data_IF_901998525489
#
_entry.id   IF_901998525489
#
_cell.length_a   1.000
_cell.length_b   1.000
_cell.length_c   1.000
_cell.angle_alpha   90.00
_cell.angle_beta   90.00
_cell.angle_gamma   90.00
#
_symmetry.space_group_name_H-M   'P 1'
#
loop_
_entity.id
_entity.type
_entity.pdbx_description
1 polymer ?
#
# COMPACT_ATOMS: atom_id res chain seq x y z
N UNK A 1 -12.92 18.89 13.25
CA UNK A 1 -13.34 18.77 12.27
C UNK A 1 -14.29 19.94 11.55
N UNK A 2 -15.32 20.05 11.86
CA UNK A 2 -15.96 21.44 11.39
C UNK A 2 -14.62 22.51 11.23
N UNK A 3 -13.96 23.05 12.03
CA UNK A 3 -13.21 24.51 12.23
C UNK A 3 -12.25 24.34 10.85
N UNK A 4 -11.53 22.91 10.80
CA UNK A 4 -10.87 23.02 9.42
C UNK A 4 -11.82 22.99 7.96
N UNK A 5 -13.03 22.40 8.21
CA UNK A 5 -13.82 22.28 7.36
C UNK A 5 -14.11 23.66 6.52
N UNK A 6 -14.66 24.55 7.36
CA UNK A 6 -14.90 26.30 7.46
C UNK A 6 -13.50 26.70 6.68
N UNK A 7 -12.73 26.16 6.33
CA UNK A 7 -11.66 26.77 5.66
C UNK A 7 -10.89 26.27 5.08
N UNK A 8 -11.70 24.97 4.64
CA UNK A 8 -10.89 24.15 3.78
C UNK A 8 -11.10 24.09 2.03
N UNK A 9 -10.00 23.92 1.50
CA UNK A 9 -10.33 24.27 -0.10
C UNK A 9 -9.79 23.01 -0.68
N UNK A 10 -10.89 23.58 -1.90
CA UNK A 10 -10.60 22.19 -2.85
C UNK A 10 -9.36 21.72 -3.33
N UNK A 11 -9.10 20.17 -3.09
CA UNK A 11 -8.01 19.35 -3.65
C UNK A 11 -8.01 19.75 -5.09
N UNK A 12 -6.50 19.36 -5.70
CA UNK A 12 -6.27 19.03 -6.90
C UNK A 12 -7.05 17.87 -7.60
N UNK A 13 -6.84 17.91 -8.65
CA UNK A 13 -7.70 16.21 -9.59
C UNK A 13 -7.14 15.45 -9.46
N UNK A 14 -7.66 14.15 -8.93
CA UNK A 14 -7.50 12.55 -8.54
C UNK A 14 -7.16 12.00 -9.76
N UNK A 15 -5.73 10.85 -9.93
CA UNK A 15 -5.45 10.06 -10.87
C UNK A 15 -5.00 9.01 -10.12
N UNK A 16 -4.37 8.55 -11.14
CA UNK A 16 -4.31 6.76 -10.84
C UNK A 16 -3.34 6.37 -11.59
N UNK A 17 -2.00 6.01 -11.16
CA UNK A 17 -0.80 5.56 -11.46
C UNK A 17 -0.59 3.87 -11.71
N UNK A 18 -0.86 3.19 -12.57
CA UNK A 18 -0.60 1.32 -12.71
C UNK A 18 1.48 1.30 -12.38
N UNK A 19 1.23 1.48 -11.60
CA UNK A 19 2.89 1.48 -11.36
C UNK A 19 3.60 0.54 -11.63
N UNK A 20 3.16 -0.70 -11.83
CA UNK A 20 4.03 -2.08 -12.16
C UNK A 20 2.99 -3.16 -12.11
N UNK A 21 3.62 -4.53 -12.81
CA UNK A 21 3.30 -5.72 -12.52
C UNK A 21 4.32 -7.11 -12.55
N UNK A 22 4.30 -7.57 -11.80
CA UNK A 22 5.13 -8.37 -11.13
C UNK A 22 4.32 -9.82 -11.38
N UNK A 23 4.90 -10.84 -12.79
CA UNK A 23 3.91 -12.11 -12.96
C UNK A 23 5.33 -13.21 -12.83
N UNK A 24 5.03 -13.98 -12.08
CA UNK A 24 6.06 -15.14 -11.69
C UNK A 24 5.17 -16.04 -10.85
N UNK A 25 5.05 -17.34 -11.20
CA UNK A 25 4.91 -18.43 -9.95
C UNK A 25 5.83 -18.98 -9.13
N UNK A 26 5.59 -18.02 -8.02
CA UNK A 26 6.69 -18.58 -6.82
C UNK A 26 5.98 -19.62 -5.80
N UNK A 27 6.06 -20.40 -5.29
CA UNK A 27 6.30 -20.98 -4.00
C UNK A 27 6.63 -20.42 -2.79
N UNK A 28 5.74 -20.45 -1.94
CA UNK A 28 5.88 -19.56 -0.23
C UNK A 28 5.53 -20.77 0.62
N UNK A 29 6.21 -20.84 1.98
CA UNK A 29 5.63 -21.84 2.61
C UNK A 29 6.19 -21.77 4.29
N UNK A 30 5.79 -22.15 5.07
CA UNK A 30 6.23 -21.18 6.58
C UNK A 30 8.08 -21.38 6.69
N UNK A 31 8.18 -20.21 7.09
CA UNK A 31 9.91 -20.01 7.41
C UNK A 31 10.39 -19.29 5.85
N UNK A 32 9.95 -19.54 4.85
CA UNK A 32 10.21 -19.00 3.53
C UNK A 32 9.39 -18.39 3.67
N UNK A 33 9.04 -16.75 3.42
CA UNK A 33 8.37 -15.61 2.81
C UNK A 33 8.87 -15.16 1.70
N UNK A 34 7.78 -14.54 0.96
CA UNK A 34 8.58 -13.98 -0.47
C UNK A 34 8.38 -12.43 -0.78
N UNK A 35 9.05 -11.95 -0.66
CA UNK A 35 9.49 -10.37 -1.09
C UNK A 35 9.86 -10.25 -2.43
N UNK A 36 8.83 -9.33 -3.22
CA UNK A 36 8.84 -8.85 -3.87
C UNK A 36 8.72 -7.47 -4.43
N UNK A 37 9.53 -6.93 -5.39
CA UNK A 37 9.34 -5.46 -5.26
C UNK A 37 9.45 -5.00 -6.93
N UNK A 38 8.26 -3.67 -6.49
CA UNK A 38 8.38 -2.79 -8.00
C UNK A 38 8.63 -1.03 -8.33
N UNK A 39 9.72 -0.92 -8.61
CA UNK A 39 10.02 0.24 -8.98
C UNK A 39 8.74 1.18 -9.62
N UNK A 40 8.84 2.17 -9.12
CA UNK A 40 7.48 3.22 -9.34
C UNK A 40 8.42 4.75 -9.32
N UNK A 41 7.79 5.19 -11.21
CA UNK A 41 8.46 6.54 -11.28
C UNK A 41 6.75 7.85 -11.15
N UNK A 42 6.42 7.02 -10.41
CA UNK A 42 4.60 7.52 -10.48
C UNK A 42 3.86 7.69 -11.63
N UNK A 43 4.63 6.92 -12.78
CA UNK A 43 3.79 7.14 -13.91
C UNK A 43 4.20 8.69 -14.41
N UNK A 44 5.07 8.81 -14.50
CA UNK A 44 5.81 10.48 -14.55
C UNK A 44 5.86 10.82 -16.31
N UNK A 45 5.71 12.02 -16.12
CA UNK A 45 5.73 12.98 -17.10
C UNK A 45 4.21 12.10 -17.86
N UNK A 46 3.16 11.39 -17.71
CA UNK A 46 1.72 11.15 -18.60
C UNK A 46 0.83 11.69 -18.16
N UNK A 47 -0.30 11.46 -18.46
CA UNK A 47 -1.85 12.08 -17.93
C UNK A 47 -1.60 11.42 -16.90
N UNK A 48 -1.48 10.65 -16.49
CA UNK A 48 -1.77 9.93 -14.82
C UNK A 48 -0.48 9.75 -13.77
N UNK A 49 -0.15 10.69 -14.27
CA UNK A 49 1.06 10.98 -12.96
C UNK A 49 0.52 11.22 -11.90
N UNK A 50 1.12 10.53 -10.56
CA UNK A 50 0.57 10.31 -9.46
C UNK A 50 1.68 10.78 -8.18
N UNK A 51 1.92 12.13 -7.77
CA UNK A 51 3.35 12.59 -7.13
C UNK A 51 3.54 12.08 -5.38
N UNK A 52 1.99 12.49 -5.29
CA UNK A 52 1.54 12.76 -3.72
C UNK A 52 0.29 11.88 -3.74
N UNK A 53 0.30 10.41 -2.64
CA UNK A 53 -0.53 9.88 -2.17
C UNK A 53 -1.81 9.72 -2.18
N UNK A 54 -2.91 8.91 -1.74
CA UNK A 54 -4.18 8.99 -1.30
C UNK A 54 -4.17 7.65 -0.51
N UNK A 55 -4.38 6.88 -1.49
CA UNK A 55 -4.71 5.77 -1.26
C UNK A 55 -4.04 4.77 -2.13
N UNK A 56 -3.17 3.38 -1.91
CA UNK A 56 -2.63 2.23 -2.46
C UNK A 56 -3.09 0.88 -2.88
N UNK A 57 -3.12 0.64 -3.93
CA UNK A 57 -3.80 -0.95 -4.40
C UNK A 57 -3.15 -1.78 -4.71
N UNK A 58 -2.88 -2.97 -4.12
CA UNK A 58 -2.22 -4.25 -4.48
C UNK A 58 -3.17 -5.14 -5.81
N UNK A 59 -3.89 -5.49 -6.56
CA UNK A 59 -4.00 -6.68 -6.93
C UNK A 59 -3.50 -7.79 -6.91
N UNK A 60 -4.04 -8.85 -5.85
CA UNK A 60 -2.57 -10.13 -5.84
C UNK A 60 -3.91 -11.21 -6.06
N UNK A 61 -3.09 -11.82 -6.88
CA UNK A 61 -3.15 -13.59 -7.36
C UNK A 61 -2.03 -14.51 -6.46
N UNK A 62 -2.93 -15.45 -6.26
CA UNK A 62 -2.32 -16.39 -5.21
C UNK A 62 -3.65 -17.85 -4.70
N UNK A 63 -2.34 -18.55 -5.08
CA UNK A 63 -3.13 -19.95 -4.22
C UNK A 63 -2.83 -20.18 -2.99
N UNK A 64 -3.48 -20.71 -2.01
CA UNK A 64 -2.88 -21.45 -0.63
C UNK A 64 -3.87 -22.37 -0.29
N UNK A 65 -2.87 -23.65 0.16
CA UNK A 65 -3.96 -24.74 0.99
C UNK A 65 -4.59 -24.22 1.49
N UNK A 66 -3.83 -23.39 2.96
CA UNK A 66 -5.06 -22.55 3.51
C UNK A 66 -4.82 -20.99 3.66
N UNK A 67 -5.86 -20.39 3.25
CA UNK A 67 -6.37 -19.01 3.03
C UNK A 67 -5.94 -17.78 4.04
N UNK A 68 -6.28 -18.69 5.59
CA UNK A 68 -6.07 -18.23 6.71
C UNK A 68 -4.58 -17.63 7.23
N UNK A 69 -3.84 -18.57 6.70
CA UNK A 69 -2.19 -18.50 7.25
C UNK A 69 -1.40 -16.97 6.34
N UNK A 70 -1.98 -17.09 5.21
CA UNK A 70 -1.31 -16.02 4.64
C UNK A 70 -1.64 -14.61 5.15
N UNK A 71 -0.76 -14.18 5.52
CA UNK A 71 -0.52 -12.64 5.54
C UNK A 71 0.51 -11.85 4.48
N UNK A 72 -0.37 -10.57 4.11
CA UNK A 72 0.69 -9.93 3.83
C UNK A 72 1.28 -8.26 4.03
N UNK A 73 2.02 -8.04 3.87
CA UNK A 73 2.35 -6.61 3.92
C UNK A 73 3.23 -5.73 2.78
N UNK A 74 2.47 -4.23 2.56
CA UNK A 74 3.32 -3.52 1.41
C UNK A 74 4.02 -2.39 2.21
N UNK A 75 5.00 -2.32 1.97
CA UNK A 75 5.96 -1.21 2.15
C UNK A 75 6.18 -0.09 1.36
N UNK A 76 5.80 0.92 1.88
CA UNK A 76 6.13 2.15 0.88
C UNK A 76 7.78 2.59 0.22
N UNK A 77 7.96 3.45 -0.33
CA UNK A 77 9.01 4.01 -0.52
C UNK A 77 9.77 4.74 0.56
N UNK A 78 9.25 5.35 1.29
CA UNK A 78 9.39 6.31 2.43
C UNK A 78 9.20 5.19 3.64
N UNK A 79 9.16 3.86 3.31
CA UNK A 79 9.57 2.85 5.02
C UNK A 79 8.34 2.77 5.80
N UNK A 80 7.14 3.78 4.97
CA UNK A 80 6.20 3.03 5.49
C UNK A 80 5.27 1.40 5.50
N UNK A 81 5.10 0.43 6.95
CA UNK A 81 4.59 -0.33 6.53
C UNK A 81 3.09 -0.95 6.75
N UNK A 82 2.55 -1.16 5.87
CA UNK A 82 1.39 -1.55 5.69
C UNK A 82 0.96 -2.84 6.04
N UNK A 83 0.21 -3.25 7.06
CA UNK A 83 -0.37 -4.89 6.51
C UNK A 83 -1.74 -4.86 6.32
N UNK A 84 -1.45 -5.44 4.55
CA UNK A 84 -2.86 -5.29 4.12
C UNK A 84 -3.90 -6.80 4.03
N UNK A 85 -3.22 -7.67 4.46
CA UNK A 85 -3.62 -9.08 4.90
C UNK A 85 -3.24 -9.34 6.21
N UNK A 86 -3.98 -9.71 7.24
CA UNK A 86 -3.99 -10.12 8.78
C UNK A 86 -4.65 -11.43 8.70
N UNK A 87 -3.58 -12.58 9.71
CA UNK A 87 -4.34 -13.88 9.94
C UNK A 87 -5.34 -13.83 10.08
N UNK A 88 -5.72 -14.75 9.15
CA UNK A 88 -7.87 -15.31 9.60
C UNK A 88 -8.00 -16.73 9.91
N UNK A 89 -7.70 -17.33 11.49
CA UNK A 89 -7.83 -18.82 11.67
C UNK A 89 -9.00 -19.24 11.30
N UNK A 90 -10.09 -18.69 11.04
CA UNK A 90 -11.11 -19.66 10.49
C UNK A 90 -11.40 -19.40 9.27
N UNK A 91 -10.52 -19.27 8.64
CA UNK A 91 -9.92 -19.19 6.86
C UNK A 91 -9.88 -20.20 6.26
N UNK A 92 -10.22 -21.26 6.25
CA UNK A 92 -9.67 -22.55 5.89
C UNK A 92 -9.69 -23.15 4.36
N UNK A 93 -10.01 -22.03 3.71
CA UNK A 93 -10.25 -22.40 2.44
C UNK A 93 -9.23 -22.59 1.46
N UNK A 94 -8.91 -23.81 0.64
CA UNK A 94 -8.41 -24.78 0.26
C UNK A 94 -8.21 -24.45 -1.17
N UNK A 95 -9.56 -23.47 -1.57
CA UNK A 95 -9.71 -23.74 -3.15
C UNK A 95 -9.17 -22.83 -3.68
N UNK A 96 -9.90 -21.56 -3.19
CA UNK A 96 -9.74 -20.28 -3.79
C UNK A 96 -8.92 -19.21 -3.76
N UNK A 97 -7.89 -19.54 -2.62
CA UNK A 97 -7.39 -18.31 -2.97
C UNK A 97 -7.51 -16.92 -2.62
N UNK A 98 -6.72 -16.23 -4.19
CA UNK A 98 -7.17 -14.57 -4.13
C UNK A 98 -6.84 -15.22 -5.38
N UNK A 99 -8.09 -14.29 -6.39
CA UNK A 99 -7.64 -13.57 -7.64
C UNK A 99 -8.52 -12.44 -7.79
N UNK A 100 -6.79 -11.54 -8.31
CA UNK A 100 -6.97 -10.36 -8.81
C UNK A 100 -8.16 -9.39 -7.43
N UNK A 101 -7.48 -9.81 -6.39
CA UNK A 101 -8.11 -9.36 -5.51
C UNK A 101 -7.19 -7.65 -4.46
N UNK A 102 -8.12 -7.05 -4.50
CA UNK A 102 -7.85 -5.57 -4.72
C UNK A 102 -7.75 -4.95 -2.90
N UNK A 103 -6.16 -5.11 -2.56
CA UNK A 103 -6.22 -5.46 -1.51
C UNK A 103 -5.42 -3.45 -1.25
N UNK A 104 -6.02 -3.11 0.10
CA UNK A 104 -5.85 -1.42 0.02
C UNK A 104 -5.22 -0.99 1.49
N UNK A 105 -4.08 0.22 1.16
CA UNK A 105 -4.72 0.81 2.38
C UNK A 105 -3.84 2.52 2.44
N UNK A 106 -4.45 2.52 3.21
CA UNK A 106 -4.35 4.37 3.42
C UNK A 106 -3.17 5.17 4.58
N UNK A 107 -2.67 3.90 4.67
CA UNK A 107 -1.56 4.60 6.22
C UNK A 107 -0.26 5.30 5.07
N UNK A 108 0.04 5.01 4.09
CA UNK A 108 0.61 6.26 3.25
C UNK A 108 0.59 7.33 2.72
N UNK A 109 -0.41 7.65 3.22
CA UNK A 109 -1.23 8.69 2.90
C UNK A 109 -0.60 10.31 3.21
N UNK A 110 -0.13 10.91 1.56
CA UNK A 110 0.85 12.07 1.62
C UNK A 110 1.93 11.82 1.50
N UNK A 111 2.21 10.46 1.46
CA UNK A 111 3.96 10.15 1.16
C UNK A 111 4.03 10.56 -0.61
N UNK A 112 5.27 10.08 -0.63
CA UNK A 112 5.64 10.37 -2.05
C UNK A 112 5.58 9.02 -3.13
N UNK A 113 5.24 8.83 -4.38
CA UNK A 113 4.30 7.95 -5.19
C UNK A 113 6.10 6.62 -5.93
N UNK A 114 7.22 7.85 -5.78
CA UNK A 114 8.21 7.70 -6.56
C UNK A 114 9.01 6.21 -5.73
N UNK A 115 10.21 5.34 -5.91
CA UNK A 115 10.38 4.98 -5.66
C UNK A 115 10.24 3.41 -5.05
N UNK A 116 11.10 2.52 -4.77
CA UNK A 116 10.46 0.91 -4.12
C UNK A 116 9.84 0.66 -3.69
N UNK A 117 8.78 0.06 -3.72
CA UNK A 117 7.28 -0.62 -3.04
C UNK A 117 8.03 -1.77 -2.89
N UNK A 118 7.88 -2.55 -1.77
CA UNK A 118 7.76 -4.16 -1.26
C UNK A 118 6.89 -4.54 -0.99
N UNK A 119 6.56 -5.62 -1.40
CA UNK A 119 5.01 -6.83 -0.79
C UNK A 119 6.21 -8.10 -0.51
N UNK A 120 5.37 -7.94 1.00
CA UNK A 120 6.22 -9.35 1.80
C UNK A 120 4.76 -9.95 1.76
N UNK A 121 4.94 -11.52 1.69
CA UNK A 121 3.77 -12.91 1.40
C UNK A 121 4.47 -13.45 2.44
N UNK A 122 3.89 -13.84 3.32
CA UNK A 122 3.96 -14.70 4.78
C UNK A 122 3.40 -16.08 4.91
N UNK A 123 3.70 -17.23 5.29
CA UNK A 123 2.52 -18.10 5.24
C UNK A 123 2.88 -18.16 7.12
N UNK A 124 2.03 -17.80 8.19
CA UNK A 124 2.23 -18.22 9.52
C UNK A 124 1.33 -18.98 10.05
N UNK A 125 1.68 -19.55 10.85
CA UNK A 125 0.98 -21.03 11.91
C UNK A 125 0.30 -20.31 12.46
N UNK A 126 -0.75 -21.27 12.53
CA UNK A 126 -2.54 -20.96 13.34
C UNK A 126 -2.12 -21.95 14.81
N UNK A 127 -2.03 -21.40 15.92
CA UNK A 127 -2.36 -21.88 16.80
C UNK A 127 -3.33 -23.14 17.07
N UNK A 128 -2.81 -23.90 17.30
CA UNK A 128 -4.10 -25.24 17.63
C UNK A 128 -4.56 -25.84 16.19
N UNK A 129 -3.96 -25.71 15.48
CA UNK A 129 -4.27 -25.85 13.85
C UNK A 129 -2.52 -26.69 12.76
N UNK A 130 -2.81 -27.73 12.59
CA UNK A 130 -1.26 -28.30 12.13
C UNK A 130 -0.94 -27.51 10.84
N UNK A 131 -0.79 -26.53 10.56
CA UNK A 131 -0.40 -25.80 9.27
C UNK A 131 1.28 -25.62 9.07
N UNK A 132 2.14 -26.69 9.86
CA UNK A 132 3.42 -26.67 9.48
C UNK A 132 3.81 -27.24 8.12
N UNK A 133 2.37 -27.79 7.64
CA UNK A 133 2.74 -28.15 5.73
C UNK A 133 1.88 -27.22 4.74
N UNK A 134 1.77 -25.97 5.30
CA UNK A 134 0.13 -25.36 4.32
C UNK A 134 1.77 -24.46 3.60
N UNK A 135 1.25 -24.23 1.85
CA UNK A 135 1.82 -24.05 0.82
C UNK A 135 1.00 -22.99 0.27
N UNK A 136 1.78 -22.13 -0.49
CA UNK A 136 0.89 -20.92 -1.02
C UNK A 136 1.59 -21.40 -2.66
N UNK A 137 0.82 -20.50 -3.59
CA UNK A 137 1.73 -20.36 -4.88
C UNK A 137 0.59 -18.75 -5.18
N UNK A 138 2.26 -18.30 -5.35
CA UNK A 138 2.58 -16.72 -5.07
C UNK A 138 1.71 -16.22 -7.40
N UNK A 139 1.35 -16.12 -7.72
CA UNK A 139 1.17 -15.76 -9.22
C UNK A 139 1.75 -14.11 -10.01
N UNK A 140 0.85 -13.29 -9.42
CA UNK A 140 1.09 -12.15 -10.20
C UNK A 140 0.45 -10.89 -8.62
N UNK A 141 1.24 -10.11 -8.89
CA UNK A 141 0.91 -8.34 -8.29
C UNK A 141 1.22 -7.24 -9.07
N UNK A 142 -0.02 -6.58 -9.23
CA UNK A 142 0.07 -5.03 -10.05
C UNK A 142 -0.27 -3.96 -8.48
N UNK A 143 0.67 -3.07 -8.68
CA UNK A 143 0.87 -2.05 -7.96
C UNK A 143 -0.28 -0.86 -8.46
N UNK A 144 -1.32 0.05 -7.89
CA UNK A 144 -1.63 1.06 -8.46
C UNK A 144 -1.65 1.93 -7.07
N UNK A 145 -1.84 3.20 -8.05
CA UNK A 145 -0.93 4.09 -6.86
C UNK A 145 -2.19 5.48 -7.05
N UNK A 146 -2.95 5.93 -6.54
CA UNK A 146 -4.10 6.75 -6.41
C UNK A 146 -3.51 7.81 -5.25
N UNK A 147 -3.89 9.06 -6.26
CA UNK A 147 -3.60 10.67 -5.72
C UNK A 147 -3.77 11.81 -6.28
N UNK A 148 -2.59 12.45 -6.16
CA UNK A 148 -2.26 14.02 -6.98
C UNK A 148 -1.07 14.17 -7.59
N UNK A 149 -1.37 14.89 -8.71
CA UNK A 149 0.19 15.18 -9.49
C UNK A 149 0.74 16.54 -8.75
N UNK A 150 -0.20 17.56 -7.94
CA UNK A 150 0.23 18.48 -7.24
C UNK A 150 0.28 18.10 -6.15
N UNK A 151 0.70 19.17 -5.29
CA UNK A 151 1.11 19.33 -3.35
C UNK A 151 -0.34 19.89 -3.53
N UNK A 152 -1.21 18.64 -2.35
CA UNK A 152 -2.53 18.55 -2.08
C UNK A 152 -2.72 20.12 -1.15
N UNK A 153 -1.31 19.91 -0.30
CA UNK A 153 -1.73 20.86 0.68
C UNK A 153 -1.67 22.19 0.84
N UNK A 154 -1.11 22.82 -0.48
CA UNK A 154 -0.10 24.19 -0.97
C UNK A 154 -0.70 25.24 -0.30
N UNK A 155 -2.17 25.24 -0.74
CA UNK A 155 -3.11 26.12 -0.05
C UNK A 155 -4.15 26.04 0.77
N UNK A 156 -3.67 24.89 1.81
CA UNK A 156 -4.53 24.78 2.89
C UNK A 156 -4.20 25.55 4.34
N UNK A 157 -5.18 26.11 5.21
CA UNK A 157 -4.64 26.68 6.22
C UNK A 157 -3.72 25.75 6.74
N UNK A 158 -2.73 26.28 7.36
CA UNK A 158 -1.43 26.07 7.86
C UNK A 158 -1.66 26.41 9.43
N UNK A 159 -2.28 26.36 10.73
CA UNK A 159 -2.04 26.77 11.88
C UNK A 159 -1.58 25.73 12.68
N UNK A 160 0.06 25.96 12.54
CA UNK A 160 0.41 24.56 13.77
C UNK A 160 0.07 24.65 15.15
N UNK A 161 -0.12 26.16 15.91
CA UNK A 161 -1.22 25.89 16.88
C UNK A 161 -2.52 24.71 17.25
N UNK A 162 -3.55 25.41 16.17
CA UNK A 162 -4.75 24.38 15.77
C UNK A 162 -4.64 22.92 15.55
N UNK A 163 -3.69 23.06 14.20
CA UNK A 163 -3.64 21.83 13.33
C UNK A 163 -2.20 21.15 13.13
N UNK A 164 -1.52 20.92 13.83
CA UNK A 164 -0.03 20.52 13.73
C UNK A 164 0.37 19.28 12.87
N UNK A 165 -0.69 18.12 12.35
CA UNK A 165 -0.41 17.51 11.55
C UNK A 165 -0.71 18.11 10.03
N UNK A 166 -2.12 18.82 9.62
CA UNK A 166 -1.73 18.86 8.80
C UNK A 166 -0.56 20.47 7.97
N UNK A 167 -0.26 21.12 9.57
CA UNK A 167 0.88 21.67 9.50
C UNK A 167 2.15 21.16 8.82
N UNK A 168 2.78 20.27 9.21
CA UNK A 168 3.34 18.89 9.23
C UNK A 168 4.20 18.39 7.90
N UNK A 169 2.73 17.85 7.43
CA UNK A 169 2.80 17.35 6.49
C UNK A 169 2.52 18.53 4.84
N UNK A 170 2.36 19.14 4.98
CA UNK A 170 2.25 20.87 4.04
C UNK A 170 3.70 20.70 4.37
N UNK A 171 4.75 21.36 5.12
CA UNK A 171 5.62 21.64 5.17
C UNK A 171 6.41 20.79 4.78
N UNK A 172 6.76 19.35 4.91
CA UNK A 172 6.99 18.08 4.20
C UNK A 172 6.87 18.28 2.38
N UNK A 173 5.78 18.87 1.81
CA UNK A 173 5.33 18.45 0.50
C UNK A 173 6.11 19.57 0.05
N UNK A 174 6.26 21.39 0.61
CA UNK A 174 7.14 22.43 0.48
C UNK A 174 8.25 22.26 0.66
N UNK A 175 9.36 21.37 1.39
CA UNK A 175 10.60 21.27 1.53
C UNK A 175 11.05 20.52 0.72
N UNK A 176 10.54 19.41 0.28
CA UNK A 176 10.73 17.93 -0.79
C UNK A 176 11.49 16.98 -0.01
N UNK A 177 11.58 17.34 1.72
CA UNK A 177 12.07 16.65 2.54
C UNK A 177 11.47 16.52 3.85
N UNK A 178 11.41 15.08 3.87
CA UNK A 178 10.46 14.97 5.47
C UNK A 178 11.83 14.86 6.65
N UNK A 179 11.94 16.31 7.52
CA UNK A 179 12.96 15.95 8.83
C UNK A 179 13.18 15.02 9.25
N UNK A 180 13.48 13.97 9.95
CA UNK A 180 13.44 12.90 11.13
C UNK A 180 13.20 13.61 12.19
#
# INVERSE_FOLDING_TARGET
MVDLAEQWKGLPERFHCKAGTVAAEKEFTFGKPLRMSIESDGCFGTENEVNYLEHVQAFITLRSTYRGCVTMYLTSPMGTTSMILSQRPNDDDDKNGFTRWPFMTTHTWAELSRGTWTLDIVMEPIMGVKTNIETGIFKEWTLVLHGTKTAPYAHQPADKAKHEKLYLVRRAHESGVVEE
#
